data_IF_686924459105
#
_entry.id   IF_686924459105
#
_cell.length_a   1.000
_cell.length_b   1.000
_cell.length_c   1.000
_cell.angle_alpha   90.00
_cell.angle_beta   90.00
_cell.angle_gamma   90.00
#
_symmetry.space_group_name_H-M   'P 1'
#
loop_
_entity.id
_entity.type
_entity.pdbx_description
1 polymer ?
#
# COMPACT_ATOMS: atom_id res chain seq x y z
N UNK A 1 -10.79 19.74 0.30
CA UNK A 1 -10.05 18.76 1.57
C UNK A 1 -9.13 18.08 0.99
N UNK A 2 -7.92 18.23 1.30
CA UNK A 2 -6.59 17.31 1.70
C UNK A 2 -6.59 16.48 2.79
N UNK A 3 -5.74 14.57 2.33
CA UNK A 3 -5.83 14.06 3.55
C UNK A 3 -4.26 13.40 2.61
N UNK A 4 -3.64 13.57 3.94
CA UNK A 4 -2.67 12.02 3.94
C UNK A 4 -2.77 11.12 4.55
N UNK A 5 -2.72 9.65 4.29
CA UNK A 5 -2.14 8.83 4.63
C UNK A 5 -0.77 8.11 5.18
N UNK A 6 -0.67 7.75 5.92
CA UNK A 6 0.65 6.93 6.05
C UNK A 6 0.50 5.88 7.16
N UNK A 7 0.70 4.89 6.00
CA UNK A 7 0.97 3.59 6.30
C UNK A 7 2.14 2.85 6.87
N UNK A 8 2.41 2.27 7.44
CA UNK A 8 3.35 1.60 8.52
C UNK A 8 3.47 -0.15 8.78
N UNK A 9 3.96 -1.12 7.63
CA UNK A 9 3.54 -2.47 8.08
C UNK A 9 4.40 -2.88 8.93
N UNK A 10 3.43 -3.46 9.81
CA UNK A 10 4.32 -4.23 10.93
C UNK A 10 4.43 -3.69 12.41
N UNK A 11 4.00 -2.46 12.08
CA UNK A 11 3.86 -1.96 13.23
C UNK A 11 2.72 -1.67 14.10
N UNK A 12 2.79 -1.82 15.75
CA UNK A 12 1.70 -1.76 16.08
C UNK A 12 1.93 -1.04 17.45
N UNK A 13 0.71 -0.40 17.89
CA UNK A 13 0.72 -0.16 19.46
C UNK A 13 1.31 -0.40 20.83
N UNK A 14 1.41 -1.99 20.99
CA UNK A 14 2.16 -2.75 21.69
C UNK A 14 3.44 -2.26 21.70
N UNK A 15 3.92 -2.26 20.42
CA UNK A 15 5.26 -1.86 20.24
C UNK A 15 5.94 -0.44 20.20
N UNK A 16 4.69 0.17 19.77
CA UNK A 16 5.58 1.47 19.80
C UNK A 16 4.62 2.45 21.46
N UNK A 17 3.67 1.53 21.76
CA UNK A 17 3.25 2.06 23.07
C UNK A 17 4.66 2.55 24.35
N UNK A 18 5.62 1.95 24.56
CA UNK A 18 6.56 2.72 25.19
C UNK A 18 7.65 3.38 24.96
N UNK A 19 7.52 3.51 23.35
CA UNK A 19 8.41 4.94 22.70
C UNK A 19 7.73 5.70 23.03
N UNK A 20 6.77 5.72 22.75
CA UNK A 20 5.43 7.09 22.97
C UNK A 20 5.68 7.97 24.34
N UNK A 21 5.52 6.99 25.41
CA UNK A 21 5.43 7.24 26.63
C UNK A 21 6.63 7.31 27.66
N UNK A 22 8.08 7.45 26.88
CA UNK A 22 9.13 7.40 27.17
C UNK A 22 9.73 8.58 26.18
N UNK A 23 8.65 9.15 25.27
CA UNK A 23 8.65 10.63 24.69
C UNK A 23 9.87 10.44 23.25
N UNK A 24 10.48 9.08 23.33
CA UNK A 24 11.02 9.14 22.12
C UNK A 24 10.63 8.82 20.69
N UNK A 25 8.98 9.60 20.43
CA UNK A 25 8.18 9.48 19.94
C UNK A 25 7.16 10.76 19.64
N UNK A 26 8.01 11.59 19.52
CA UNK A 26 7.18 13.23 20.29
C UNK A 26 6.19 13.67 19.55
N UNK A 27 6.33 13.39 17.64
CA UNK A 27 5.68 13.72 16.87
C UNK A 27 4.27 12.81 17.00
N UNK A 28 4.65 11.93 16.69
CA UNK A 28 3.05 10.56 17.01
C UNK A 28 2.90 10.66 18.35
N UNK A 29 3.51 11.47 19.35
CA UNK A 29 2.66 11.48 20.68
C UNK A 29 1.87 12.78 20.99
N UNK A 30 2.04 13.75 20.10
CA UNK A 30 1.35 15.24 19.70
C UNK A 30 -0.13 14.36 18.39
N UNK A 31 0.49 13.76 17.41
CA UNK A 31 -1.01 13.77 17.13
C UNK A 31 -2.22 12.59 17.72
N UNK A 32 -1.42 11.33 18.15
CA UNK A 32 -2.73 11.09 19.22
C UNK A 32 -3.28 11.95 20.29
N UNK A 33 -2.54 12.98 20.94
CA UNK A 33 -2.98 13.97 21.91
C UNK A 33 -4.17 14.68 21.21
N UNK A 34 -3.57 14.82 19.72
CA UNK A 34 -4.78 16.10 19.43
C UNK A 34 -5.82 15.37 17.92
N UNK A 35 -5.75 14.20 18.00
CA UNK A 35 -6.81 13.09 17.47
C UNK A 35 -6.91 12.24 17.82
N UNK A 36 -7.70 11.34 16.91
CA UNK A 36 -8.33 9.59 17.68
C UNK A 36 -7.50 9.01 17.06
N UNK A 37 -7.60 7.90 18.42
CA UNK A 37 -6.63 6.86 17.57
C UNK A 37 -7.00 5.32 18.54
N UNK A 38 -6.68 4.41 18.40
CA UNK A 38 -7.30 3.26 18.90
C UNK A 38 -6.40 1.97 18.08
N UNK A 39 -6.60 0.94 18.52
CA UNK A 39 -6.36 -0.17 18.03
C UNK A 39 -7.61 -0.89 16.84
N UNK A 40 -6.83 -1.10 15.80
CA UNK A 40 -7.66 -1.41 14.61
C UNK A 40 -7.17 -2.92 14.61
N UNK A 41 -8.09 -4.28 14.46
CA UNK A 41 -8.00 -5.50 13.70
C UNK A 41 -7.61 -5.29 12.73
N UNK A 42 -6.87 -6.20 12.62
CA UNK A 42 -6.16 -6.92 11.28
C UNK A 42 -6.70 -7.58 10.13
N UNK A 43 -6.71 -7.86 8.97
CA UNK A 43 -7.35 -8.92 8.16
C UNK A 43 -6.99 -10.57 8.76
N UNK A 44 -7.96 -11.30 8.41
CA UNK A 44 -7.53 -12.83 8.51
C UNK A 44 -7.51 -13.50 6.64
N UNK A 45 -6.34 -13.84 6.67
CA UNK A 45 -4.89 -14.01 7.56
C UNK A 45 -4.45 -12.33 7.47
N UNK A 46 -3.43 -12.27 8.58
CA UNK A 46 -2.76 -11.70 8.53
C UNK A 46 -1.32 -11.23 8.48
N UNK A 47 -1.56 -10.65 6.86
CA UNK A 47 -0.15 -11.06 6.00
C UNK A 47 -0.24 -9.42 5.24
N UNK A 48 0.65 -9.00 4.45
CA UNK A 48 0.71 -7.96 4.44
C UNK A 48 0.07 -7.74 2.94
N UNK A 49 -0.16 -8.52 2.20
CA UNK A 49 -0.63 -8.73 0.59
C UNK A 49 -2.66 -8.25 1.00
N UNK A 50 -2.87 -9.31 1.81
CA UNK A 50 -4.24 -9.54 2.60
C UNK A 50 -4.57 -7.67 3.04
N UNK A 51 -3.79 -7.55 4.19
CA UNK A 51 -3.70 -6.63 4.79
C UNK A 51 -4.36 -5.29 4.36
N UNK A 52 -2.96 -4.58 3.25
CA UNK A 52 -3.11 -3.59 2.27
C UNK A 52 -3.94 -3.48 1.34
N UNK A 53 -4.46 -5.26 0.93
CA UNK A 53 -5.43 -5.23 -0.23
C UNK A 53 -6.99 -4.59 0.03
N UNK A 54 -6.60 -5.03 1.44
CA UNK A 54 -8.38 -5.10 2.51
C UNK A 54 -8.20 -3.28 2.68
N UNK A 55 -6.98 -2.57 3.05
CA UNK A 55 -6.82 -1.12 3.17
C UNK A 55 -7.11 -0.39 2.12
N UNK A 56 -6.82 -0.89 0.58
CA UNK A 56 -6.84 -0.58 -0.80
C UNK A 56 -8.38 -0.25 -1.09
N UNK A 57 -9.42 -1.13 -1.10
CA UNK A 57 -10.38 -2.29 -1.45
C UNK A 57 -11.44 -1.42 -0.29
N UNK A 58 -11.34 -1.39 1.24
CA UNK A 58 -12.39 -1.75 1.62
C UNK A 58 -13.14 -2.63 2.14
N UNK A 59 -12.98 -3.44 1.48
CA UNK A 59 -13.53 -4.94 1.65
C UNK A 59 -12.76 -5.50 2.33
N UNK A 60 -12.71 -7.34 2.62
CA UNK A 60 -12.45 -8.44 3.47
C UNK A 60 -11.77 -9.04 1.93
N UNK A 61 -10.60 -9.95 2.61
CA UNK A 61 -9.83 -10.61 1.38
C UNK A 61 -10.31 -11.81 0.75
N UNK A 62 -12.15 -12.32 1.35
CA UNK A 62 -12.90 -13.50 0.62
C UNK A 62 -13.38 -12.54 -0.75
N UNK A 63 -13.44 -11.18 -0.96
CA UNK A 63 -14.19 -10.13 -1.87
C UNK A 63 -12.79 -9.77 -3.00
N UNK A 64 -11.38 -8.95 -2.07
CA UNK A 64 -10.73 -8.93 -2.84
C UNK A 64 -9.63 -9.85 -3.66
N UNK A 65 -9.96 -11.08 -3.29
CA UNK A 65 -9.13 -12.42 -3.94
C UNK A 65 -8.04 -12.40 -3.50
N UNK A 66 -7.16 -11.85 -2.78
CA UNK A 66 -5.88 -11.67 -2.29
C UNK A 66 -5.66 -12.41 -0.83
N UNK A 67 -4.95 -13.11 -0.76
CA UNK A 67 -5.07 -13.66 0.86
C UNK A 67 -3.40 -14.24 1.13
N UNK A 68 -2.52 -14.29 0.32
CA UNK A 68 -1.12 -14.64 0.05
C UNK A 68 -0.79 -13.66 -0.91
N UNK A 69 0.30 -13.74 -1.00
CA UNK A 69 1.54 -12.98 -2.04
C UNK A 69 1.92 -13.98 -3.00
N UNK A 70 1.01 -15.45 -3.18
CA UNK A 70 1.45 -16.37 -3.75
C UNK A 70 -0.20 -17.11 -4.15
N UNK A 71 -0.57 -17.54 -5.37
CA UNK A 71 -1.21 -18.37 -5.61
C UNK A 71 -1.03 -20.05 -5.77
N UNK A 72 -1.40 -20.92 -5.65
CA UNK A 72 -1.19 -22.24 -6.19
C UNK A 72 -1.30 -22.20 -7.47
N UNK A 73 -0.81 -22.93 -8.41
CA UNK A 73 -0.77 -22.97 -10.07
C UNK A 73 -1.76 -24.06 -9.98
N UNK A 74 -2.08 -24.31 -11.39
CA UNK A 74 -2.66 -25.37 -11.85
C UNK A 74 -1.99 -26.97 -11.54
N UNK A 75 -0.90 -26.45 -11.76
CA UNK A 75 -0.35 -27.29 -11.02
C UNK A 75 0.53 -27.60 -9.89
N UNK A 76 0.08 -28.24 -9.34
CA UNK A 76 0.62 -27.78 -7.15
C UNK A 76 1.92 -27.82 -7.09
N UNK A 77 2.46 -28.01 -8.39
CA UNK A 77 3.89 -27.50 -7.63
C UNK A 77 4.76 -26.25 -8.37
N UNK A 78 3.65 -25.48 -8.72
CA UNK A 78 3.52 -24.40 -9.38
C UNK A 78 3.16 -22.97 -8.29
N UNK A 79 3.96 -22.23 -8.20
CA UNK A 79 3.30 -21.03 -7.73
C UNK A 79 3.21 -20.16 -8.19
N UNK A 80 2.51 -18.89 -8.30
CA UNK A 80 2.37 -17.42 -9.68
C UNK A 80 2.24 -16.49 -8.14
N UNK A 81 3.11 -15.71 -8.44
CA UNK A 81 3.19 -14.43 -7.85
C UNK A 81 1.89 -13.51 -7.90
N UNK A 82 1.62 -13.13 -7.00
CA UNK A 82 0.47 -11.83 -6.90
C UNK A 82 0.82 -10.85 -7.58
N UNK A 83 0.05 -9.83 -8.32
CA UNK A 83 0.23 -8.71 -8.54
C UNK A 83 -1.27 -7.73 -8.70
N UNK A 84 -0.83 -6.14 -8.89
CA UNK A 84 -2.19 -5.69 -9.49
C UNK A 84 -3.52 -5.74 -9.74
N UNK A 85 -2.93 -6.74 -11.17
CA UNK A 85 -4.18 -7.43 -11.39
C UNK A 85 -4.98 -8.74 -10.66
N UNK A 86 -4.15 -9.09 -10.02
CA UNK A 86 -5.03 -10.61 -9.22
C UNK A 86 -6.14 -9.47 -7.98
N UNK A 87 -6.20 -8.33 -8.19
CA UNK A 87 -6.99 -7.69 -7.14
C UNK A 87 -8.57 -7.74 -7.80
N UNK A 88 -9.67 -8.48 -7.51
CA UNK A 88 -10.48 -8.41 -7.73
C UNK A 88 -11.73 -7.65 -7.72
N UNK A 89 -11.37 -6.16 -6.94
CA UNK A 89 -12.25 -5.24 -6.73
C UNK A 89 -11.05 -3.76 -6.40
N UNK A 90 -12.37 -3.16 -7.14
CA UNK A 90 -11.98 -1.26 -7.56
C UNK A 90 -10.95 -0.95 -5.85
N UNK A 91 -10.23 -0.16 -6.19
CA UNK A 91 -9.70 0.22 -5.21
C UNK A 91 -9.76 1.58 -4.83
N UNK A 92 -9.58 2.30 -3.75
CA UNK A 92 -9.95 3.46 -3.22
C UNK A 92 -9.98 4.90 -4.30
N UNK A 93 -8.43 4.46 -4.81
CA UNK A 93 -8.35 5.42 -5.66
C UNK A 93 -8.86 5.74 -7.05
N UNK A 94 -9.55 4.45 -7.32
CA UNK A 94 -10.59 4.39 -8.21
C UNK A 94 -11.63 5.06 -7.86
N UNK A 95 -12.11 5.03 -6.90
CA UNK A 95 -13.31 5.98 -6.09
C UNK A 95 -13.11 7.61 -6.15
N UNK A 96 -11.72 7.61 -6.12
CA UNK A 96 -11.68 9.14 -5.60
C UNK A 96 -11.19 9.42 -7.05
N UNK A 97 -11.01 9.00 -8.07
CA UNK A 97 -10.67 9.77 -9.11
C UNK A 97 -11.79 9.76 -10.06
N UNK A 98 -13.52 8.57 -9.85
CA UNK A 98 -14.16 8.99 -10.42
C UNK A 98 -15.02 10.10 -9.62
N UNK A 99 -14.74 10.81 -8.45
CA UNK A 99 -14.94 11.94 -7.64
C UNK A 99 -14.02 12.69 -8.12
N UNK A 100 -13.72 12.94 -9.00
CA UNK A 100 -13.02 13.70 -9.38
C UNK A 100 -11.61 14.49 -8.01
N UNK A 101 -11.35 13.81 -7.47
CA UNK A 101 -9.79 13.81 -6.75
C UNK A 101 -9.22 13.25 -7.51
N UNK A 102 -7.40 14.20 -7.37
CA UNK A 102 -6.03 13.47 -7.72
C UNK A 102 -5.90 13.01 -6.81
N UNK A 103 -4.73 11.70 -6.82
CA UNK A 103 -4.55 10.96 -5.69
C UNK A 103 -2.92 10.60 -6.23
N UNK A 104 -1.83 10.59 -5.24
CA UNK A 104 -0.40 10.05 -5.04
C UNK A 104 -0.64 9.38 -4.35
N UNK A 105 0.31 7.95 -5.11
CA UNK A 105 0.54 6.61 -4.13
C UNK A 105 2.19 6.59 -4.20
N UNK A 106 2.32 6.11 -3.33
CA UNK A 106 3.83 5.25 -3.16
C UNK A 106 3.82 4.04 -1.96
N UNK A 107 4.63 3.31 -2.63
CA UNK A 107 4.82 2.36 -2.22
C UNK A 107 3.84 0.80 -1.36
N UNK A 108 2.59 1.28 -1.49
CA UNK A 108 1.88 0.42 -1.20
C UNK A 108 1.67 -0.72 -1.76
N UNK A 109 1.89 -1.57 -1.10
CA UNK A 109 2.63 -3.09 -1.14
C UNK A 109 1.55 -3.55 -2.55
N UNK A 110 1.76 -4.36 -3.15
CA UNK A 110 0.67 -5.28 -4.63
C UNK A 110 0.27 -4.46 -5.00
N UNK A 111 0.77 -3.15 -5.51
CA UNK A 111 0.38 -1.84 -6.95
C UNK A 111 1.06 -2.43 -7.92
N UNK A 112 2.07 -3.26 -8.14
CA UNK A 112 2.44 -3.27 -9.04
C UNK A 112 1.51 -4.57 -10.34
N UNK A 113 1.69 -4.17 -11.45
CA UNK A 113 2.24 -3.01 -12.42
C UNK A 113 1.55 -2.10 -11.87
N UNK A 114 1.77 -0.46 -11.92
CA UNK A 114 0.86 0.78 -11.41
C UNK A 114 -0.23 0.79 -12.15
N UNK A 115 -1.44 1.17 -11.63
CA UNK A 115 -2.63 1.45 -12.46
C UNK A 115 -2.45 2.78 -13.15
N UNK A 116 -3.28 3.21 -13.88
CA UNK A 116 -3.61 4.60 -14.44
C UNK A 116 -4.60 5.13 -13.76
N UNK A 117 -4.04 6.54 -12.93
CA UNK A 117 -4.74 7.23 -11.86
C UNK A 117 -4.72 8.81 -12.71
N UNK A 118 -5.37 9.35 -12.25
CA UNK A 118 -5.94 10.93 -11.75
C UNK A 118 -4.72 11.35 -11.03
N UNK A 119 -3.64 11.81 -11.24
CA UNK A 119 -2.27 11.85 -10.05
C UNK A 119 -1.11 10.78 -10.31
N UNK A 120 -0.56 10.27 -9.33
CA UNK A 120 0.84 9.59 -10.12
C UNK A 120 0.56 8.19 -8.52
N UNK A 121 0.76 7.37 -9.29
CA UNK A 121 1.54 5.89 -8.88
C UNK A 121 2.48 5.34 -8.76
N UNK A 122 3.38 4.98 -7.81
CA UNK A 122 4.47 4.50 -7.41
C UNK A 122 4.72 3.69 -6.78
N UNK A 123 4.69 2.22 -7.62
CA UNK A 123 4.25 0.52 -6.85
C UNK A 123 5.41 0.57 -5.91
N UNK A 124 4.35 -0.29 -4.48
CA UNK A 124 4.94 -0.83 -3.50
C UNK A 124 6.03 -2.56 -4.15
N UNK A 125 6.31 -2.56 -2.77
CA UNK A 125 6.66 -4.17 -2.68
C UNK A 125 5.86 -5.34 -3.84
N UNK A 126 6.73 -5.96 -4.20
CA UNK A 126 6.80 -6.53 -5.39
C UNK A 126 7.27 -6.27 -6.39
N UNK A 127 6.89 -5.00 -6.83
CA UNK A 127 7.53 -4.28 -8.12
C UNK A 127 9.36 -4.93 -8.37
N UNK A 128 9.22 -5.93 -9.67
CA UNK A 128 10.56 -6.84 -10.06
C UNK A 128 11.79 -6.23 -9.79
N UNK A 129 11.83 -5.31 -9.91
CA UNK A 129 13.09 -4.34 -9.68
C UNK A 129 13.42 -3.06 -10.38
N UNK A 130 14.37 -2.09 -10.42
CA UNK A 130 14.67 -1.13 -11.22
C UNK A 130 14.00 -0.65 -12.32
N UNK A 131 14.52 -1.68 -13.51
CA UNK A 131 14.18 -1.80 -14.67
C UNK A 131 12.96 -1.72 -15.02
N UNK A 132 11.99 -2.20 -14.30
CA UNK A 132 10.24 -2.70 -14.69
C UNK A 132 9.92 -0.66 -14.32
N UNK A 133 8.45 -1.35 -15.08
CA UNK A 133 7.42 -0.23 -15.11
C UNK A 133 7.01 0.09 -13.95
N UNK A 134 7.72 1.11 -13.09
CA UNK A 134 6.97 0.66 -11.28
C UNK A 134 6.49 2.13 -10.66
N UNK A 135 6.09 3.26 -12.24
CA UNK A 135 5.47 4.48 -11.75
C UNK A 135 4.76 4.73 -13.08
N UNK A 136 3.68 5.42 -12.81
CA UNK A 136 2.51 5.81 -13.35
C UNK A 136 2.49 7.83 -13.05
N UNK A 137 2.29 8.31 -14.26
CA UNK A 137 2.48 8.06 -15.52
C UNK A 137 4.47 7.77 -15.41
N UNK A 138 4.41 6.78 -16.82
CA UNK A 138 5.50 6.48 -17.15
C UNK A 138 6.86 7.56 -17.51
N UNK A 139 6.16 9.09 -17.35
CA UNK A 139 7.39 10.16 -17.15
C UNK A 139 7.58 10.16 -15.62
N UNK A 140 7.30 9.91 -14.86
CA UNK A 140 7.41 10.26 -13.37
C UNK A 140 8.64 9.08 -12.70
N UNK A 141 9.05 7.89 -13.74
CA UNK A 141 9.74 7.04 -13.41
C UNK A 141 11.30 7.73 -14.04
N UNK A 142 11.22 8.40 -15.28
CA UNK A 142 12.46 8.83 -15.61
C UNK A 142 12.56 10.28 -14.58
N UNK A 143 12.00 11.33 -14.60
CA UNK A 143 12.11 12.24 -13.69
C UNK A 143 12.66 11.95 -12.31
N UNK A 144 12.17 10.89 -11.71
CA UNK A 144 12.32 10.39 -10.00
C UNK A 144 14.18 9.61 -10.12
N UNK A 145 14.63 9.17 -11.53
CA UNK A 145 16.29 8.88 -11.42
C UNK A 145 16.95 9.86 -11.83
N UNK A 146 16.14 10.87 -12.41
CA UNK A 146 16.78 11.85 -12.63
C UNK A 146 17.49 12.94 -11.42
N UNK A 147 16.62 12.99 -10.47
CA UNK A 147 16.44 14.03 -9.57
C UNK A 147 17.13 13.42 -8.24
N UNK A 148 16.98 11.77 -8.51
CA UNK A 148 17.37 11.07 -7.08
C UNK A 148 18.50 10.24 -7.38
N UNK A 149 18.94 10.21 -8.58
CA UNK A 149 19.72 8.92 -8.81
C UNK A 149 18.95 7.39 -8.77
N UNK A 150 19.91 6.51 -8.25
CA UNK A 150 18.63 4.96 -7.88
C UNK A 150 17.98 5.12 -6.97
N UNK A 151 16.86 4.90 -7.34
CA UNK A 151 15.73 4.45 -6.64
C UNK A 151 15.01 3.16 -6.50
N UNK A 152 15.44 2.57 -5.16
CA UNK A 152 14.75 1.17 -5.06
C UNK A 152 15.99 0.84 -4.21
#
# INVERSE_FOLDING_TARGET
MKALVIGLDGITLDLLGPWIEAGELPNLQKLMKQGAWGKLRSTLPPISSSSWSSFATGVNPGKHGLVDFVYPGADSYKVTMINAASRQTRALWDWLNDAGYKVGLLGIPTTYPPEPVDGFMISGFLSPGPESEWAYPPELKQELLTELGEFM
#
